data_IF_876168031110
#
_entry.id   IF_876168031110
#
_cell.length_a   1.000
_cell.length_b   1.000
_cell.length_c   1.000
_cell.angle_alpha   90.00
_cell.angle_beta   90.00
_cell.angle_gamma   90.00
#
_symmetry.space_group_name_H-M   'P 1'
#
loop_
_entity.id
_entity.type
_entity.pdbx_description
1 polymer ?
#
# COMPACT_ATOMS: atom_id res chain seq x y z
N UNK A 1 -19.02 -32.31 -3.22
CA UNK A 1 -17.67 -31.83 -2.68
C UNK A 1 -17.99 -30.29 -2.67
N UNK A 2 -17.76 -29.85 -0.95
CA UNK A 2 -17.91 -28.24 -1.41
C UNK A 2 -16.53 -27.88 -1.06
N UNK A 3 -15.94 -27.19 -1.53
CA UNK A 3 -15.38 -26.20 -1.35
C UNK A 3 -15.32 -25.12 0.45
N UNK A 4 -13.64 -25.58 0.78
CA UNK A 4 -13.74 -24.69 2.17
C UNK A 4 -12.85 -23.29 2.13
N UNK A 5 -12.99 -22.25 2.77
CA UNK A 5 -12.26 -21.42 2.28
C UNK A 5 -11.14 -21.76 4.02
N UNK A 6 -10.09 -21.35 3.96
CA UNK A 6 -9.00 -21.29 5.13
C UNK A 6 -8.17 -20.27 5.51
N UNK A 7 -7.25 -20.40 6.26
CA UNK A 7 -6.72 -19.22 6.82
C UNK A 7 -5.51 -20.10 6.67
N UNK A 8 -4.42 -19.38 5.90
CA UNK A 8 -2.93 -20.40 6.17
C UNK A 8 -2.16 -18.80 5.91
N UNK A 9 -1.33 -19.25 6.55
CA UNK A 9 -0.06 -18.47 6.79
C UNK A 9 1.14 -18.33 5.68
N UNK A 10 1.33 -17.30 5.02
CA UNK A 10 1.79 -17.70 3.86
C UNK A 10 3.41 -17.01 4.05
N UNK A 11 3.40 -15.87 4.98
CA UNK A 11 4.90 -15.09 5.37
C UNK A 11 4.77 -14.87 6.83
N UNK A 12 6.28 -14.53 7.37
CA UNK A 12 6.00 -13.82 8.69
C UNK A 12 7.09 -12.65 8.51
N UNK A 13 7.73 -12.66 7.41
CA UNK A 13 8.45 -11.75 7.54
C UNK A 13 8.31 -10.73 6.24
N UNK A 14 8.49 -9.39 6.47
CA UNK A 14 7.96 -8.05 5.15
C UNK A 14 7.91 -7.21 6.31
N UNK A 15 6.84 -5.92 5.82
CA UNK A 15 6.72 -5.08 6.07
C UNK A 15 6.53 -5.28 7.82
N UNK A 16 7.25 -4.46 9.07
CA UNK A 16 6.85 -4.29 10.19
C UNK A 16 5.12 -4.42 10.72
N UNK A 17 4.95 -4.78 11.57
CA UNK A 17 3.46 -4.71 12.03
C UNK A 17 2.60 -2.77 12.12
N UNK A 18 1.42 -2.78 11.72
CA UNK A 18 1.51 -1.21 11.20
C UNK A 18 -0.16 -1.53 11.38
N UNK A 19 -0.97 -0.38 11.45
CA UNK A 19 -2.43 0.13 11.50
C UNK A 19 -2.50 0.85 10.30
N UNK A 20 -3.22 1.41 10.09
CA UNK A 20 -3.82 2.78 9.28
C UNK A 20 -2.78 2.58 7.50
N UNK A 21 -2.68 1.71 6.70
CA UNK A 21 -1.96 1.23 6.03
C UNK A 21 -3.37 1.16 5.16
N UNK A 22 -2.38 1.53 3.76
CA UNK A 22 -3.47 1.13 2.27
C UNK A 22 -2.99 0.23 1.62
N UNK A 23 -3.86 -0.89 1.04
CA UNK A 23 -3.63 -2.17 -0.06
C UNK A 23 -3.99 -1.93 -0.65
N UNK A 24 -3.62 -2.07 -1.89
CA UNK A 24 -4.64 -2.58 -3.56
C UNK A 24 -3.61 -3.32 -4.07
N UNK A 25 -4.66 -4.22 -4.74
CA UNK A 25 -4.22 -5.18 -6.20
C UNK A 25 -4.16 -4.45 -7.55
N UNK A 26 -2.33 -4.68 -7.78
CA UNK A 26 -2.05 -4.36 -8.63
C UNK A 26 -2.30 -5.09 -9.84
N UNK A 27 -3.22 -5.15 -11.10
CA UNK A 27 -3.75 -6.56 -11.85
C UNK A 27 -2.75 -6.60 -12.70
N UNK A 28 -2.11 -5.76 -13.49
CA UNK A 28 -1.58 -5.83 -14.54
C UNK A 28 0.09 -6.20 -14.13
N UNK A 29 0.60 -6.59 -13.11
CA UNK A 29 1.60 -7.50 -12.48
C UNK A 29 1.45 -8.39 -11.55
N UNK A 30 0.06 -8.49 -11.01
CA UNK A 30 -0.40 -9.29 -9.99
C UNK A 30 0.12 -9.00 -8.64
N UNK A 31 0.38 -7.85 -8.15
CA UNK A 31 0.66 -7.68 -6.62
C UNK A 31 -0.05 -7.07 -6.41
N UNK A 32 -0.11 -6.96 -4.81
CA UNK A 32 -0.52 -6.78 -3.97
C UNK A 32 0.58 -5.28 -3.67
N UNK A 33 0.10 -3.62 -3.28
CA UNK A 33 0.95 -3.20 -3.44
C UNK A 33 0.50 -2.31 -1.19
N UNK A 34 1.60 -2.18 -0.85
CA UNK A 34 1.35 -1.91 0.73
C UNK A 34 1.89 0.05 0.61
N UNK A 35 1.25 0.86 1.57
CA UNK A 35 1.61 2.10 1.71
C UNK A 35 1.28 2.46 2.88
N UNK A 36 2.05 3.12 3.84
CA UNK A 36 1.23 3.76 4.74
C UNK A 36 1.46 3.14 5.98
N UNK A 37 0.83 3.62 6.93
CA UNK A 37 0.92 3.20 8.44
C UNK A 37 2.11 3.46 9.33
N UNK A 38 3.05 4.32 8.60
CA UNK A 38 4.13 4.16 9.09
C UNK A 38 4.98 5.58 9.04
N UNK A 39 5.62 6.02 9.38
CA UNK A 39 6.57 7.26 9.20
C UNK A 39 6.92 7.34 8.31
N UNK A 40 7.96 6.17 7.85
CA UNK A 40 8.73 6.51 6.44
C UNK A 40 8.43 6.12 5.61
N UNK A 41 8.57 6.33 4.42
CA UNK A 41 7.51 6.82 3.15
C UNK A 41 7.77 5.15 2.53
N UNK A 42 8.14 4.41 2.66
CA UNK A 42 8.05 2.60 1.92
C UNK A 42 6.90 2.46 1.14
N UNK A 43 7.40 1.89 0.08
CA UNK A 43 6.22 0.79 -0.62
C UNK A 43 6.78 -0.47 -0.66
N UNK A 44 5.68 -1.13 -0.29
CA UNK A 44 6.04 -2.68 -0.10
C UNK A 44 4.91 -3.55 -1.27
N UNK A 45 5.72 -4.52 -2.03
CA UNK A 45 4.87 -5.31 -2.98
C UNK A 45 4.63 -6.52 -2.73
N UNK A 46 3.47 -7.11 -2.97
CA UNK A 46 3.42 -8.58 -1.69
C UNK A 46 3.15 -9.84 -3.70
N UNK A 47 4.18 -10.30 -4.20
CA UNK A 47 4.23 -11.51 -5.16
C UNK A 47 3.44 -12.70 -5.19
N UNK A 48 2.60 -13.19 -3.58
CA UNK A 48 2.29 -14.61 -3.43
C UNK A 48 3.06 -15.16 -3.16
N UNK A 49 3.91 -14.91 -2.86
CA UNK A 49 5.19 -15.81 -2.37
C UNK A 49 6.18 -15.01 -1.28
N UNK A 50 6.40 -13.70 -1.18
CA UNK A 50 7.30 -13.00 -0.54
C UNK A 50 7.12 -11.41 -0.49
N UNK A 51 7.45 -10.71 0.10
CA UNK A 51 7.04 -9.37 0.06
C UNK A 51 8.35 -8.70 0.34
N UNK A 52 8.27 -7.62 -1.00
CA UNK A 52 9.94 -6.46 -1.54
C UNK A 52 9.04 -5.44 -1.12
N UNK A 53 10.27 -4.53 -0.45
CA UNK A 53 10.25 -3.18 -0.52
C UNK A 53 10.84 -2.44 -1.49
N UNK A 54 10.05 -2.11 -2.68
CA UNK A 54 10.31 -1.72 -3.56
C UNK A 54 10.13 -0.20 -4.00
N UNK A 55 10.29 0.39 -3.12
CA UNK A 55 10.41 2.06 -3.14
C UNK A 55 10.87 2.62 -1.51
N UNK A 56 12.17 3.39 -0.89
CA UNK A 56 12.17 4.42 -0.03
C UNK A 56 11.53 5.57 -0.39
N UNK A 57 11.37 6.28 -1.42
CA UNK A 57 11.13 7.40 -1.66
C UNK A 57 9.78 7.63 -2.50
N UNK A 58 8.86 8.82 -2.40
CA UNK A 58 7.52 8.76 -2.83
C UNK A 58 6.80 9.85 -1.70
N UNK A 59 5.18 9.24 -1.61
CA UNK A 59 4.60 10.47 -0.90
C UNK A 59 5.37 10.54 0.64
N UNK A 60 4.71 11.50 1.06
CA UNK A 60 5.54 11.12 2.77
C UNK A 60 4.83 10.14 3.60
N UNK A 61 5.56 9.48 4.27
CA UNK A 61 4.45 8.83 5.31
C UNK A 61 3.29 9.15 5.97
N UNK A 62 2.56 8.39 6.24
CA UNK A 62 1.09 8.75 6.26
C UNK A 62 0.20 7.99 6.96
N UNK A 63 -0.76 8.37 7.55
CA UNK A 63 -1.94 7.16 8.06
C UNK A 63 -3.31 7.27 7.33
N UNK A 64 -4.02 6.36 6.87
CA UNK A 64 -5.04 5.88 6.78
C UNK A 64 -5.28 7.03 5.53
N UNK A 65 -4.55 6.71 4.34
CA UNK A 65 -4.76 7.29 3.17
C UNK A 65 -5.46 5.80 2.14
N UNK A 66 -6.16 6.57 1.07
CA UNK A 66 -6.85 5.93 0.53
C UNK A 66 -6.18 5.38 -0.74
N UNK A 67 -5.77 4.32 -1.06
CA UNK A 67 -5.37 3.78 -2.44
C UNK A 67 -6.35 2.84 -3.29
N UNK A 68 -6.53 3.11 -4.50
CA UNK A 68 -7.06 2.10 -5.52
C UNK A 68 -6.31 1.86 -6.95
N UNK A 69 -6.72 0.84 -7.70
CA UNK A 69 -5.96 0.94 -9.24
C UNK A 69 -6.50 1.54 -10.18
N UNK A 70 -6.30 2.20 -11.23
CA UNK A 70 -6.79 2.14 -12.13
C UNK A 70 -6.81 1.67 -13.17
N UNK A 71 -7.16 0.77 -13.45
CA UNK A 71 -6.80 -0.52 -14.36
C UNK A 71 -6.65 -0.23 -15.92
N UNK A 72 -7.67 1.11 -16.18
CA UNK A 72 -7.35 1.60 -17.65
C UNK A 72 -5.72 2.40 -17.90
N UNK A 73 -5.67 2.87 -17.18
CA UNK A 73 -4.16 3.04 -16.90
C UNK A 73 -3.06 2.99 -16.71
N UNK A 74 -3.33 1.60 -15.45
CA UNK A 74 -2.26 0.64 -14.80
C UNK A 74 -1.66 1.69 -14.06
N UNK A 75 -2.53 2.43 -13.22
CA UNK A 75 -1.65 2.97 -11.94
C UNK A 75 -2.22 2.98 -10.98
N UNK A 76 -1.51 2.72 -9.43
CA UNK A 76 -1.91 2.91 -8.10
C UNK A 76 -2.90 4.19 -7.98
N UNK A 77 -3.66 4.95 -7.15
CA UNK A 77 -4.08 5.96 -7.25
C UNK A 77 -3.84 6.61 -5.28
N UNK A 78 -3.25 6.89 -5.16
CA UNK A 78 -2.95 7.09 -3.51
C UNK A 78 -3.78 8.41 -3.05
N UNK A 79 -4.31 8.97 -2.19
CA UNK A 79 -4.93 9.91 -1.70
C UNK A 79 -5.09 10.06 -0.57
N UNK A 80 -4.90 11.62 -0.14
CA UNK A 80 -5.12 11.57 1.47
C UNK A 80 -4.57 11.05 2.58
N UNK A 81 -5.33 10.99 3.83
CA UNK A 81 -4.36 10.72 4.70
C UNK A 81 -3.73 11.70 6.15
N UNK A 82 -3.41 10.96 7.05
CA UNK A 82 -3.04 12.52 7.66
C UNK A 82 -1.12 11.85 8.50
N UNK A 83 -0.67 12.81 8.68
CA UNK A 83 0.55 12.78 8.70
C UNK A 83 0.94 12.38 10.34
N UNK A 84 0.05 12.52 11.27
CA UNK A 84 -0.08 12.14 12.62
C UNK A 84 -1.36 11.13 12.91
N UNK A 85 -1.59 9.71 13.32
CA UNK A 85 -2.48 8.95 13.74
C UNK A 85 -3.59 9.18 14.72
N UNK A 86 -3.11 10.16 15.28
CA UNK A 86 -3.69 10.87 16.43
C UNK A 86 -4.41 12.78 16.32
N UNK A 87 -3.83 12.95 15.03
CA UNK A 87 -3.95 14.73 14.97
C UNK A 87 -4.96 14.56 13.51
N UNK A 88 -6.03 15.02 13.39
CA UNK A 88 -6.85 14.97 12.51
C UNK A 88 -6.62 16.20 11.43
N UNK A 89 -6.04 17.51 12.25
CA UNK A 89 -5.69 18.39 11.71
C UNK A 89 -4.19 18.46 10.73
N UNK A 90 -3.68 17.13 10.91
CA UNK A 90 -2.75 17.16 9.67
C UNK A 90 -2.89 16.33 8.65
N UNK A 91 -4.22 16.62 8.33
CA UNK A 91 -4.45 15.80 7.13
C UNK A 91 -4.05 15.79 5.74
N UNK A 92 -4.05 15.52 4.96
CA UNK A 92 -3.29 15.73 3.60
C UNK A 92 -4.49 15.62 2.58
N UNK A 93 -4.18 16.33 1.42
CA UNK A 93 -4.91 16.50 -0.10
C UNK A 93 -4.42 16.45 -1.09
N UNK A 94 -2.96 15.61 -0.75
CA UNK A 94 -2.74 15.50 -2.20
C UNK A 94 -2.88 14.26 -2.90
N UNK A 95 -2.68 14.11 -4.10
CA UNK A 95 -2.56 12.61 -5.04
C UNK A 95 -1.33 12.23 -5.50
N UNK A 96 -1.48 11.21 -5.51
CA UNK A 96 0.07 10.25 -6.23
C UNK A 96 -0.61 9.11 -6.66
N UNK A 97 0.49 8.78 -7.59
CA UNK A 97 0.31 8.00 -8.75
C UNK A 97 1.79 7.08 -8.36
N UNK A 98 1.30 5.67 -8.63
CA UNK A 98 2.34 4.44 -8.50
C UNK A 98 2.44 3.91 -9.92
N UNK A 99 2.98 3.58 -10.61
CA UNK A 99 3.07 3.06 -12.38
C UNK A 99 3.44 1.91 -12.25
N UNK A 100 3.98 0.96 -10.71
CA UNK A 100 4.78 -0.18 -10.72
C UNK A 100 6.41 0.37 -10.72
N UNK A 101 7.09 1.57 -10.72
CA UNK A 101 8.36 1.87 -10.83
C UNK A 101 8.73 2.83 -9.93
N UNK A 102 7.57 4.12 -9.89
CA UNK A 102 7.65 5.40 -9.15
C UNK A 102 6.74 5.84 -8.93
N UNK A 103 6.87 6.77 -8.20
CA UNK A 103 5.71 7.57 -7.64
C UNK A 103 5.89 9.00 -8.20
N UNK A 104 4.59 9.56 -8.79
CA UNK A 104 4.38 10.78 -9.25
C UNK A 104 3.35 11.59 -8.59
#
# INVERSE_FOLDING_TARGET
MSERWIWTQKADIGPSPRYGHAMAYEAARQRVVLFGGEVDPNTWEWDRVAWTQVADMGPPGRWYCAMVYDDSRQRLVLFGGVLQPDNPSRALGDTWEWDGTEWT
#
